data_IF_034600269447
#
_entry.id   IF_034600269447
#
_cell.length_a   1.000
_cell.length_b   1.000
_cell.length_c   1.000
_cell.angle_alpha   90.00
_cell.angle_beta   90.00
_cell.angle_gamma   90.00
#
_symmetry.space_group_name_H-M   'P 1'
#
loop_
_entity.id
_entity.type
_entity.pdbx_description
1 polymer ?
#
# COMPACT_ATOMS: atom_id res chain seq x y z
N UNK A 1 -13.92 -15.51 21.27
CA UNK A 1 -14.45 -14.08 21.90
C UNK A 1 -12.68 -13.99 21.45
N UNK A 2 -12.45 -12.35 21.10
CA UNK A 2 -11.03 -11.87 21.19
C UNK A 2 -11.18 -11.07 22.25
N UNK A 3 -9.67 -10.64 22.32
CA UNK A 3 -9.64 -9.44 23.36
C UNK A 3 -7.98 -8.75 23.31
N UNK A 4 -8.61 -7.61 23.37
CA UNK A 4 -7.60 -6.66 22.96
C UNK A 4 -7.11 -6.17 24.08
N UNK A 5 -5.76 -5.58 24.48
CA UNK A 5 -4.86 -5.07 25.51
C UNK A 5 -4.38 -4.21 25.34
N UNK A 6 -4.08 -3.01 25.97
CA UNK A 6 -2.99 -2.12 26.40
C UNK A 6 -2.96 -1.93 27.51
N UNK A 7 -1.27 -1.70 27.71
CA UNK A 7 -0.59 -1.59 28.65
C UNK A 7 0.15 -0.42 28.38
N UNK A 8 0.10 0.56 29.94
CA UNK A 8 1.18 1.73 30.13
C UNK A 8 2.16 1.52 31.14
N UNK A 9 3.30 1.23 30.91
CA UNK A 9 4.18 0.90 31.74
C UNK A 9 5.06 2.02 31.41
N UNK A 10 5.99 1.75 32.83
CA UNK A 10 7.42 3.26 33.00
C UNK A 10 7.15 4.33 33.22
N UNK A 11 5.56 4.69 33.10
CA UNK A 11 5.42 6.11 33.14
C UNK A 11 5.62 6.76 34.36
N UNK A 12 5.84 8.28 34.96
CA UNK A 12 6.63 8.40 35.94
C UNK A 12 5.56 8.53 36.72
N UNK A 13 3.96 8.65 36.87
CA UNK A 13 3.12 8.59 37.96
C UNK A 13 2.04 7.91 36.92
N UNK A 14 1.07 7.43 38.26
CA UNK A 14 -0.42 6.66 37.36
C UNK A 14 -1.11 7.25 36.35
N UNK A 15 -1.58 8.42 36.20
CA UNK A 15 -1.99 9.59 35.31
C UNK A 15 -1.62 9.20 34.00
N UNK A 16 0.21 9.06 33.89
CA UNK A 16 1.00 9.02 32.93
C UNK A 16 0.45 7.24 32.40
N UNK A 17 0.87 6.63 33.05
CA UNK A 17 0.57 5.33 33.31
C UNK A 17 -1.21 4.70 32.20
N UNK A 18 -2.16 5.57 33.06
CA UNK A 18 -3.23 5.51 32.13
C UNK A 18 -3.54 6.01 30.88
N UNK A 19 -2.79 7.13 30.46
CA UNK A 19 -2.96 7.48 29.78
C UNK A 19 -1.80 6.92 28.22
N UNK A 20 -0.56 6.16 28.69
CA UNK A 20 -0.20 4.92 27.89
C UNK A 20 -1.21 3.86 27.62
N UNK A 21 -1.49 3.31 28.67
CA UNK A 21 -2.33 2.24 28.58
C UNK A 21 -3.77 2.50 27.56
N UNK A 22 -4.41 4.02 27.73
CA UNK A 22 -5.25 4.76 26.70
C UNK A 22 -5.11 4.22 25.01
N UNK A 23 -3.49 5.20 24.73
CA UNK A 23 -3.39 5.02 23.55
C UNK A 23 -3.04 3.51 23.07
N UNK A 24 -2.23 2.82 24.19
CA UNK A 24 -1.97 1.29 23.37
C UNK A 24 -3.12 0.85 23.56
N UNK A 25 -4.32 0.88 23.93
CA UNK A 25 -5.58 0.43 23.40
C UNK A 25 -6.54 0.81 21.93
N UNK A 26 -6.19 2.00 22.07
CA UNK A 26 -6.99 2.93 21.01
C UNK A 26 -5.87 2.35 20.02
N UNK A 27 -4.85 2.24 19.96
CA UNK A 27 -3.50 1.98 18.82
C UNK A 27 -4.41 -0.29 18.70
N UNK A 28 -4.34 -0.81 19.94
CA UNK A 28 -4.89 -2.08 19.33
C UNK A 28 -6.29 -2.55 18.41
N UNK A 29 -6.86 -1.60 19.03
CA UNK A 29 -8.23 -1.32 18.59
C UNK A 29 -8.54 -0.70 16.84
N UNK A 30 -7.58 0.15 16.82
CA UNK A 30 -7.48 0.49 15.02
C UNK A 30 -6.66 -0.29 14.52
N UNK A 31 -5.97 -1.02 14.86
CA UNK A 31 -5.18 -2.39 13.91
C UNK A 31 -6.08 -3.68 14.36
N UNK A 32 -7.53 -3.36 14.45
CA UNK A 32 -8.05 -4.82 14.22
C UNK A 32 -8.26 -5.28 15.63
N UNK A 33 -7.88 -5.01 16.37
CA UNK A 33 -8.00 -5.62 17.79
C UNK A 33 -7.25 -6.92 17.78
N UNK A 34 -7.29 -8.14 18.75
CA UNK A 34 -6.99 -9.72 19.32
C UNK A 34 -5.82 -9.38 19.27
N UNK A 35 -5.26 -8.61 19.51
CA UNK A 35 -4.02 -8.26 19.89
C UNK A 35 -3.42 -7.47 21.66
N UNK A 36 -2.38 -7.35 21.91
CA UNK A 36 -1.85 -6.66 23.12
C UNK A 36 -0.98 -5.81 22.63
N UNK A 37 -1.02 -4.65 23.59
CA UNK A 37 -0.38 -2.97 22.59
C UNK A 37 0.54 -2.53 24.24
N UNK A 38 1.34 -2.34 23.88
CA UNK A 38 2.43 -2.33 25.42
C UNK A 38 3.07 -0.65 25.05
N UNK A 39 2.58 0.21 26.05
CA UNK A 39 3.74 1.30 25.64
C UNK A 39 4.11 2.29 26.59
N UNK A 40 5.27 2.33 26.39
CA UNK A 40 6.04 2.83 27.58
C UNK A 40 7.05 4.27 27.03
N UNK A 41 7.90 4.86 27.95
CA UNK A 41 8.63 5.46 27.77
C UNK A 41 9.79 5.62 26.50
N UNK A 42 9.82 4.41 26.38
CA UNK A 42 10.90 3.97 25.04
C UNK A 42 10.09 3.64 23.81
N UNK A 43 8.74 3.82 23.73
CA UNK A 43 8.23 3.44 22.66
C UNK A 43 7.09 2.56 22.29
N UNK A 44 6.50 1.88 21.47
CA UNK A 44 5.09 0.61 21.40
C UNK A 44 5.65 -0.46 21.01
N UNK A 45 5.35 -1.46 21.88
CA UNK A 45 5.52 -2.90 21.76
C UNK A 45 4.41 -3.85 21.32
N UNK A 46 3.94 -4.42 19.73
CA UNK A 46 2.86 -5.00 19.78
C UNK A 46 2.90 -6.80 19.91
N UNK A 47 1.99 -7.38 20.54
CA UNK A 47 1.57 -8.71 20.53
C UNK A 47 0.40 -9.01 19.77
N UNK A 48 0.59 -10.46 19.22
CA UNK A 48 -0.76 -11.01 18.71
C UNK A 48 -1.15 -10.00 17.23
N UNK A 49 -2.53 -10.40 17.29
CA UNK A 49 -2.95 -9.77 15.66
C UNK A 49 -3.14 -10.90 14.61
N UNK A 50 -3.50 -12.01 14.67
CA UNK A 50 -3.17 -12.76 13.34
C UNK A 50 -4.98 -13.05 13.23
N UNK A 51 -5.83 -12.69 13.51
CA UNK A 51 -7.21 -13.42 13.06
C UNK A 51 -7.77 -11.98 12.11
N UNK A 52 -8.33 -13.25 11.05
CA UNK A 52 -9.01 -12.68 10.12
C UNK A 52 -10.20 -11.91 10.33
N UNK A 53 -10.48 -10.83 10.16
CA UNK A 53 -11.86 -10.25 10.59
C UNK A 53 -12.75 -10.92 9.81
N UNK A 54 -14.27 -11.21 10.59
CA UNK A 54 -15.39 -11.86 9.71
C UNK A 54 -15.91 -11.18 8.95
N UNK A 55 -16.07 -11.34 7.27
CA UNK A 55 -16.13 -10.86 6.22
C UNK A 55 -17.88 -10.02 6.69
N UNK A 56 -18.75 -10.15 7.70
CA UNK A 56 -20.17 -9.51 7.97
C UNK A 56 -20.02 -8.13 8.02
N UNK A 57 -18.86 -7.45 8.81
CA UNK A 57 -18.95 -5.88 9.18
C UNK A 57 -18.43 -4.97 8.76
N UNK A 58 -17.92 -6.03 7.27
CA UNK A 58 -17.34 -4.94 6.07
C UNK A 58 -17.97 -4.29 5.26
N UNK A 59 -18.94 -4.73 4.69
CA UNK A 59 -19.88 -4.65 3.34
C UNK A 59 -20.85 -3.05 4.83
N UNK A 60 -21.09 -3.22 5.49
CA UNK A 60 -21.47 -2.05 6.60
C UNK A 60 -20.60 -0.69 6.58
N UNK A 61 -19.20 -1.79 6.98
CA UNK A 61 -18.45 -0.18 7.19
C UNK A 61 -17.86 0.73 6.26
N UNK A 62 -17.75 -0.15 5.10
CA UNK A 62 -17.91 0.65 3.63
C UNK A 62 -18.94 1.16 3.11
N UNK A 63 -19.91 1.36 3.47
CA UNK A 63 -21.37 1.75 3.20
C UNK A 63 -21.06 3.23 4.09
N UNK A 64 -21.05 3.03 4.79
CA UNK A 64 -21.20 4.34 6.12
C UNK A 64 -19.68 5.09 5.84
N UNK A 65 -18.94 4.75 5.69
CA UNK A 65 -17.22 5.30 4.50
C UNK A 65 -17.75 6.21 3.67
N UNK A 66 -18.24 5.42 2.65
CA UNK A 66 -18.97 5.87 1.48
C UNK A 66 -20.04 6.87 1.69
N UNK A 67 -20.72 7.06 2.21
CA UNK A 67 -21.76 7.95 2.50
C UNK A 67 -21.01 9.40 3.14
N UNK A 68 -20.10 9.45 4.06
CA UNK A 68 -19.29 10.01 4.62
C UNK A 68 -18.39 10.81 3.71
N UNK A 69 -17.73 9.77 3.05
CA UNK A 69 -16.99 10.37 1.90
C UNK A 69 -17.78 11.34 1.03
N UNK A 70 -18.87 10.86 0.13
CA UNK A 70 -19.57 11.32 -0.69
C UNK A 70 -19.73 12.43 -0.24
N UNK A 71 -20.53 12.67 1.36
CA UNK A 71 -20.83 14.52 2.21
C UNK A 71 -19.15 15.29 1.62
N UNK A 72 -18.37 14.77 1.77
CA UNK A 72 -17.45 15.70 1.85
C UNK A 72 -16.91 16.00 0.54
N UNK A 73 -17.22 15.11 -0.27
CA UNK A 73 -16.89 15.68 -1.87
C UNK A 73 -18.02 16.28 -2.08
N UNK A 74 -19.17 16.27 -1.76
CA UNK A 74 -20.53 17.18 -2.30
C UNK A 74 -20.25 18.75 -2.05
N UNK A 75 -19.68 19.24 -0.64
CA UNK A 75 -19.34 20.20 -0.37
C UNK A 75 -18.21 21.00 -0.40
N UNK A 76 -17.29 19.98 -0.71
CA UNK A 76 -15.73 20.57 -1.33
C UNK A 76 -15.81 20.67 -2.80
N UNK A 77 -15.18 21.78 -3.92
CA UNK A 77 -14.65 22.06 -4.79
C UNK A 77 -13.49 22.07 -5.72
N UNK A 78 -12.76 21.76 -4.80
CA UNK A 78 -11.21 21.16 -4.60
C UNK A 78 -11.17 20.40 -4.18
N UNK A 79 -10.59 19.40 -4.94
CA UNK A 79 -10.28 17.35 -4.65
C UNK A 79 -9.06 17.20 -4.88
N UNK A 80 -7.65 17.24 -3.94
CA UNK A 80 -6.69 16.67 -4.22
C UNK A 80 -6.48 15.01 -3.59
N UNK A 81 -5.95 14.06 -4.70
CA UNK A 81 -5.84 12.60 -4.12
C UNK A 81 -4.40 12.69 -4.39
N UNK A 82 -3.94 11.77 -3.08
CA UNK A 82 -2.45 11.49 -2.93
C UNK A 82 -1.97 10.43 -2.47
N UNK A 83 -1.22 9.90 -2.84
CA UNK A 83 -0.62 8.38 -2.65
C UNK A 83 0.58 8.61 -1.43
N UNK A 84 1.73 8.01 -1.29
CA UNK A 84 2.85 8.17 -0.90
C UNK A 84 3.88 8.15 -1.83
N UNK A 85 4.62 9.23 -1.59
CA UNK A 85 5.83 8.83 -2.01
C UNK A 85 6.71 7.69 -3.03
N UNK A 86 6.76 8.08 -4.54
CA UNK A 86 7.32 6.74 -5.13
C UNK A 86 5.96 5.87 -5.49
N UNK A 87 5.00 6.91 -5.86
CA UNK A 87 3.92 6.33 -6.17
C UNK A 87 3.20 4.74 -6.65
N UNK A 88 2.79 3.78 -5.97
CA UNK A 88 3.05 2.31 -7.07
C UNK A 88 1.42 2.03 -7.51
N UNK A 89 1.28 1.09 -8.13
CA UNK A 89 0.43 0.58 -8.65
C UNK A 89 -0.99 1.06 -8.12
N UNK A 90 -0.58 0.28 -6.62
CA UNK A 90 -1.99 0.49 -6.30
C UNK A 90 -2.33 1.52 -5.15
N UNK A 91 -1.62 2.82 -4.72
CA UNK A 91 -1.74 4.05 -4.63
C UNK A 91 -2.32 4.82 -5.66
N UNK A 92 -1.78 4.09 -6.66
CA UNK A 92 -2.24 4.84 -8.11
C UNK A 92 -3.77 4.91 -8.52
N UNK A 93 -3.77 3.71 -8.58
CA UNK A 93 -5.18 2.80 -8.64
C UNK A 93 -6.03 3.39 -7.48
N UNK A 94 -5.96 3.55 -6.76
CA UNK A 94 -6.99 3.77 -5.74
C UNK A 94 -6.95 5.58 -5.60
N UNK A 95 -5.86 5.85 -6.07
CA UNK A 95 -5.84 7.48 -6.25
C UNK A 95 -7.36 7.58 -7.23
N UNK A 96 -6.89 7.11 -8.35
CA UNK A 96 -7.83 7.07 -9.73
C UNK A 96 -9.49 6.51 -9.33
N UNK A 97 -9.46 5.92 -8.55
CA UNK A 97 -11.01 5.49 -8.33
C UNK A 97 -12.01 6.91 -7.29
N UNK A 98 -11.01 7.43 -6.39
CA UNK A 98 -11.48 8.84 -5.67
C UNK A 98 -11.73 9.76 -6.76
N UNK A 99 -11.06 9.56 -7.84
CA UNK A 99 -11.19 10.52 -8.56
C UNK A 99 -12.34 10.33 -9.65
N UNK A 100 -12.59 9.26 -9.52
CA UNK A 100 -14.30 8.46 -10.03
C UNK A 100 -15.56 8.50 -9.42
N UNK A 101 -15.42 8.38 -7.84
CA UNK A 101 -15.77 8.72 -7.12
C UNK A 101 -16.43 10.31 -7.01
N UNK A 102 -15.73 11.44 -7.35
CA UNK A 102 -15.88 12.73 -7.36
C UNK A 102 -16.65 12.90 -8.82
N UNK A 103 -16.06 12.59 -9.47
CA UNK A 103 -16.40 12.80 -11.41
C UNK A 103 -17.67 12.03 -10.85
N UNK A 104 -18.33 10.81 -10.67
CA UNK A 104 -19.71 10.39 -10.79
C UNK A 104 -20.87 11.52 -9.58
N UNK A 105 -19.73 11.74 -8.45
CA UNK A 105 -20.65 13.31 -8.22
C UNK A 105 -20.90 14.35 -8.85
N UNK A 106 -20.49 14.75 -9.71
CA UNK A 106 -20.65 16.14 -10.52
C UNK A 106 -19.05 17.04 -10.37
N UNK A 107 -17.90 16.52 -9.00
CA UNK A 107 -16.64 17.12 -8.79
C UNK A 107 -15.35 16.77 -9.51
N UNK A 108 -14.43 17.59 -9.50
CA UNK A 108 -13.57 17.35 -10.37
C UNK A 108 -12.53 17.03 -9.17
N UNK A 109 -12.11 15.94 -9.49
CA UNK A 109 -10.64 16.05 -8.46
C UNK A 109 -9.19 15.64 -9.23
N UNK A 110 -8.02 15.82 -8.96
CA UNK A 110 -6.70 15.88 -9.56
C UNK A 110 -6.29 15.14 -8.77
N UNK A 111 -5.07 14.03 -9.15
CA UNK A 111 -4.25 13.49 -8.57
C UNK A 111 -2.58 13.89 -7.95
N UNK A 112 -2.43 13.97 -7.12
CA UNK A 112 -0.84 14.78 -7.15
C UNK A 112 -0.06 13.78 -7.17
N UNK A 113 0.78 13.77 -7.90
CA UNK A 113 2.05 13.13 -7.76
C UNK A 113 3.05 13.81 -8.88
N UNK A 114 4.85 13.91 -7.94
CA UNK A 114 5.94 14.47 -8.11
C UNK A 114 6.94 13.13 -9.58
N UNK A 115 6.65 12.16 -8.98
CA UNK A 115 7.95 11.17 -9.71
C UNK A 115 6.92 9.84 -10.42
N UNK A 116 7.32 9.42 -11.40
CA UNK A 116 6.34 7.71 -11.83
C UNK A 116 7.38 7.12 -12.09
N UNK A 117 7.69 6.31 -10.81
CA UNK A 117 8.47 5.40 -10.90
C UNK A 117 8.22 4.00 -12.42
N UNK A 118 9.60 3.49 -12.76
CA UNK A 118 9.62 2.59 -13.70
C UNK A 118 8.20 1.51 -14.10
N UNK A 119 7.82 1.21 -12.54
CA UNK A 119 7.17 -0.04 -12.71
C UNK A 119 5.32 0.89 -12.51
N UNK A 120 5.04 1.98 -12.69
CA UNK A 120 3.75 2.75 -13.02
C UNK A 120 3.95 3.73 -14.28
N UNK A 121 4.76 3.66 -14.63
CA UNK A 121 4.98 4.11 -16.02
C UNK A 121 4.03 3.76 -17.10
N UNK A 122 4.18 2.46 -17.65
CA UNK A 122 3.19 2.02 -18.69
C UNK A 122 1.91 2.34 -18.29
N UNK A 123 1.13 2.34 -17.19
CA UNK A 123 -0.22 2.36 -16.91
C UNK A 123 -0.06 4.33 -16.58
N UNK A 124 0.39 4.95 -16.32
CA UNK A 124 0.42 6.02 -16.64
C UNK A 124 0.50 7.12 -17.47
N UNK A 125 0.89 6.11 -18.72
CA UNK A 125 0.99 6.96 -19.86
C UNK A 125 0.20 6.46 -20.97
N UNK A 126 -0.65 5.42 -20.07
CA UNK A 126 -2.20 5.25 -20.39
C UNK A 126 -3.06 6.59 -20.37
N UNK A 127 -2.87 7.36 -19.51
CA UNK A 127 -4.14 8.15 -18.89
C UNK A 127 -3.66 9.40 -20.11
N UNK A 128 -2.01 10.26 -19.47
CA UNK A 128 -1.57 11.18 -20.22
C UNK A 128 -1.75 10.68 -21.96
N UNK A 129 -1.92 10.07 -22.45
CA UNK A 129 -2.07 9.79 -24.26
C UNK A 129 -3.57 9.73 -24.71
N UNK A 130 -4.59 9.60 -23.31
CA UNK A 130 -5.97 9.28 -23.77
C UNK A 130 -6.64 10.85 -24.08
N UNK A 131 -7.12 10.96 -24.91
CA UNK A 131 -7.90 12.40 -25.28
C UNK A 131 -9.21 12.30 -24.05
N UNK A 132 -9.65 10.72 -23.52
CA UNK A 132 -10.72 10.31 -22.63
C UNK A 132 -10.37 11.88 -21.24
N UNK A 133 -8.81 12.02 -20.59
CA UNK A 133 -8.98 12.79 -19.55
C UNK A 133 -8.04 13.92 -19.53
N UNK A 134 -8.47 14.62 -18.78
CA UNK A 134 -8.11 15.89 -18.55
C UNK A 134 -6.61 16.57 -18.39
N UNK A 135 -5.91 17.32 -19.16
CA UNK A 135 -4.70 17.18 -19.57
C UNK A 135 -4.05 17.57 -17.64
N UNK A 136 -4.37 18.58 -17.18
CA UNK A 136 -4.67 18.53 -15.77
C UNK A 136 -5.20 17.21 -14.60
N UNK A 137 -5.04 16.26 -15.17
CA UNK A 137 -5.13 14.91 -13.78
C UNK A 137 -4.79 14.98 -12.80
N UNK A 138 -3.06 15.25 -13.10
CA UNK A 138 -1.99 15.15 -12.56
C UNK A 138 -1.36 16.11 -12.54
N UNK A 139 -1.24 16.42 -11.45
CA UNK A 139 -0.70 17.68 -10.75
C UNK A 139 0.76 17.05 -9.99
N UNK A 140 1.98 18.43 -10.23
CA UNK A 140 2.78 18.45 -8.85
C UNK A 140 2.50 18.42 -7.95
N UNK A 141 2.92 18.76 -6.83
CA UNK A 141 2.85 19.19 -5.45
C UNK A 141 3.03 21.02 -5.49
N UNK A 142 3.51 21.59 -6.67
CA UNK A 142 3.98 22.78 -6.22
C UNK A 142 2.57 23.75 -7.44
N UNK A 143 2.30 23.02 -8.22
CA UNK A 143 0.69 22.94 -9.12
C UNK A 143 -0.29 22.46 -7.85
N UNK A 144 -0.63 21.72 -7.14
CA UNK A 144 -1.44 21.57 -6.51
C UNK A 144 -1.31 22.71 -5.58
N UNK A 145 -0.36 22.71 -4.67
CA UNK A 145 -0.22 23.96 -3.37
C UNK A 145 -0.52 25.63 -4.34
N UNK A 146 -0.44 25.86 -5.65
CA UNK A 146 -0.67 26.74 -6.11
C UNK A 146 -2.73 26.79 -6.46
N UNK A 147 -2.91 25.88 -6.02
CA UNK A 147 -4.37 25.63 -6.64
C UNK A 147 -5.22 25.71 -5.22
N UNK A 148 -4.86 24.82 -4.39
CA UNK A 148 -5.16 24.84 -2.78
C UNK A 148 -5.57 25.88 -2.27
N UNK A 149 -6.84 26.07 -1.37
CA UNK A 149 -7.07 26.91 -0.44
C UNK A 149 -7.50 26.06 1.10
N UNK A 150 -8.01 26.73 1.99
CA UNK A 150 -8.63 26.59 3.22
C UNK A 150 -9.74 25.41 2.92
N UNK A 151 -10.27 25.76 1.70
CA UNK A 151 -11.64 25.29 1.73
C UNK A 151 -11.66 24.00 0.41
N UNK A 152 -10.21 23.18 0.05
CA UNK A 152 -9.61 22.11 -0.56
C UNK A 152 -9.92 20.95 -0.07
N UNK A 153 -9.99 19.80 -0.23
CA UNK A 153 -10.38 17.99 0.41
C UNK A 153 -8.83 17.48 -0.25
N UNK A 154 -8.55 17.18 0.81
CA UNK A 154 -7.36 16.08 0.49
C UNK A 154 -7.69 14.82 0.98
N UNK A 155 -7.67 13.91 -0.01
CA UNK A 155 -7.73 12.43 0.22
C UNK A 155 -6.32 11.73 -0.11
N UNK A 156 -5.68 11.17 0.87
CA UNK A 156 -4.61 10.43 1.32
C UNK A 156 -5.16 8.95 0.86
N UNK A 157 -4.77 8.12 -0.03
CA UNK A 157 -4.61 6.36 -0.18
C UNK A 157 -3.20 6.47 -0.15
N UNK A 158 -3.48 4.58 0.58
CA UNK A 158 -2.70 3.85 0.70
C UNK A 158 -1.22 4.23 1.59
N UNK A 159 -1.70 5.33 2.25
CA UNK A 159 -0.66 5.75 3.61
C UNK A 159 -1.63 6.51 4.01
N UNK A 160 -0.88 6.54 5.70
CA UNK A 160 -1.72 7.06 6.89
C UNK A 160 -0.37 8.10 7.62
N UNK A 161 0.74 7.22 7.02
CA UNK A 161 2.04 8.68 7.60
C UNK A 161 1.74 9.56 6.72
N UNK A 162 2.20 11.46 7.49
CA UNK A 162 2.45 12.72 6.84
C UNK A 162 3.42 12.37 6.42
N UNK A 163 4.82 12.27 6.82
CA UNK A 163 6.20 12.66 6.20
C UNK A 163 5.79 11.52 4.87
N UNK A 164 5.17 10.28 4.58
CA UNK A 164 5.34 9.71 3.44
C UNK A 164 4.13 9.87 2.08
N UNK A 165 3.21 11.09 2.45
CA UNK A 165 2.58 11.44 1.42
C UNK A 165 3.23 12.40 0.23
N UNK A 166 2.50 12.57 -0.90
CA UNK A 166 3.14 13.48 -2.43
C UNK A 166 3.29 14.69 -1.93
N UNK A 167 2.79 14.85 -0.84
CA UNK A 167 2.84 16.79 -0.79
C UNK A 167 2.04 16.88 0.74
N UNK A 168 3.23 16.82 1.62
CA UNK A 168 2.96 16.82 3.07
C UNK A 168 2.07 18.50 3.46
N UNK A 169 2.16 19.44 2.64
CA UNK A 169 1.55 20.75 2.58
C UNK A 169 0.49 20.73 2.60
N UNK A 170 -0.23 20.31 2.05
CA UNK A 170 -1.18 20.06 1.69
C UNK A 170 -2.44 19.78 2.78
N UNK A 171 -1.71 18.76 3.56
CA UNK A 171 -1.90 18.62 4.55
C UNK A 171 -2.30 19.45 6.19
N UNK A 172 -1.79 20.46 6.15
CA UNK A 172 -1.72 21.65 6.77
C UNK A 172 -2.51 22.87 6.16
N UNK A 173 -2.74 22.88 5.00
CA UNK A 173 -3.49 23.94 4.03
C UNK A 173 -4.99 23.21 3.80
N UNK A 174 -5.25 22.21 4.19
CA UNK A 174 -6.84 21.85 3.55
C UNK A 174 -7.17 21.22 5.03
N UNK A 175 -8.61 21.87 5.03
CA UNK A 175 -9.41 21.67 6.46
C UNK A 175 -10.33 20.43 6.22
N UNK A 176 -10.22 19.46 5.14
CA UNK A 176 -11.28 18.57 4.85
C UNK A 176 -9.58 17.35 4.25
N UNK A 177 -9.95 16.47 5.53
CA UNK A 177 -8.57 15.80 5.17
C UNK A 177 -9.68 14.38 5.32
N UNK A 178 -9.35 13.11 4.31
CA UNK A 178 -9.66 11.71 4.33
C UNK A 178 -8.54 10.79 4.19
N UNK A 179 -8.40 9.63 4.68
CA UNK A 179 -7.47 8.68 5.13
C UNK A 179 -8.29 7.20 4.45
N UNK A 180 -7.56 6.67 3.54
CA UNK A 180 -8.19 5.30 3.00
C UNK A 180 -7.09 4.86 2.66
N UNK A 181 -6.77 3.58 3.87
CA UNK A 181 -5.41 2.57 3.85
C UNK A 181 -5.53 1.75 4.63
N UNK A 182 -5.18 0.88 3.92
CA UNK A 182 -4.82 -1.00 4.83
C UNK A 182 -3.42 -1.12 5.30
N UNK A 183 -2.53 -0.41 5.21
CA UNK A 183 -1.95 -0.02 6.42
C UNK A 183 -1.54 0.18 7.70
N UNK A 184 -0.77 -0.81 8.56
CA UNK A 184 -1.12 -0.91 9.96
C UNK A 184 -0.87 0.74 10.19
N UNK A 185 -1.94 1.57 11.41
CA UNK A 185 -1.43 2.66 11.98
C UNK A 185 -0.58 2.45 13.04
N UNK A 186 0.68 3.61 12.71
CA UNK A 186 1.58 3.51 13.64
C UNK A 186 1.25 5.00 14.62
N UNK A 187 1.86 5.24 15.41
CA UNK A 187 2.06 6.55 16.03
C UNK A 187 2.57 7.97 15.72
N UNK A 188 2.78 7.70 14.50
CA UNK A 188 3.18 8.95 13.78
C UNK A 188 1.72 9.01 12.54
N UNK A 189 1.00 8.76 13.02
CA UNK A 189 -0.51 8.81 11.66
C UNK A 189 -0.47 9.98 11.58
N UNK A 190 -1.79 10.47 10.49
CA UNK A 190 -2.69 11.59 10.41
C UNK A 190 -3.21 11.56 11.28
N UNK A 191 -3.34 12.48 11.88
CA UNK A 191 -4.39 12.62 13.04
C UNK A 191 -5.62 13.29 13.51
N UNK A 192 -5.54 14.49 12.22
CA UNK A 192 -6.85 15.59 11.83
C UNK A 192 -7.69 15.28 10.81
N UNK A 193 -7.59 14.03 10.85
CA UNK A 193 -8.28 13.63 9.47
C UNK A 193 -10.13 13.35 9.83
N UNK A 194 -10.54 14.26 9.02
CA UNK A 194 -11.84 14.15 9.24
C UNK A 194 -12.78 12.56 8.90
N UNK A 195 -12.44 11.88 8.02
CA UNK A 195 -12.44 10.68 7.56
C UNK A 195 -11.20 9.75 7.75
N UNK A 196 -11.73 8.86 8.32
CA UNK A 196 -9.83 8.08 8.93
C UNK A 196 -10.53 6.55 8.99
N UNK A 197 -10.21 6.14 7.52
CA UNK A 197 -10.78 4.19 7.08
C UNK A 197 -9.27 3.54 6.80
N UNK A 198 -8.84 2.66 8.11
CA UNK A 198 -8.01 2.25 7.78
C UNK A 198 -8.24 0.57 8.31
N UNK A 199 -8.29 -0.19 7.50
CA UNK A 199 -8.53 -1.34 7.47
C UNK A 199 -7.26 -2.45 7.29
N UNK A 200 -6.41 -2.94 8.11
CA UNK A 200 -4.95 -3.43 7.75
C UNK A 200 -5.39 -5.14 7.09
N UNK A 201 -6.84 -5.60 7.22
CA UNK A 201 -6.90 -6.76 6.73
C UNK A 201 -7.71 -6.46 5.52
N UNK A 202 -7.65 -5.54 4.66
CA UNK A 202 -7.83 -4.83 3.32
C UNK A 202 -6.43 -5.59 2.75
N UNK A 203 -6.64 -5.91 1.61
CA UNK A 203 -5.33 -6.58 0.69
C UNK A 203 -4.81 -5.67 0.33
N UNK A 204 -5.39 -4.29 -0.21
CA UNK A 204 -4.78 -3.49 -0.91
C UNK A 204 -5.66 -1.85 -0.59
N UNK A 205 -5.43 -0.83 -1.06
CA UNK A 205 -6.22 0.59 -0.54
C UNK A 205 -7.21 0.36 -2.03
N UNK A 206 -6.80 -0.33 -3.16
CA UNK A 206 -7.83 -0.64 -4.26
C UNK A 206 -8.68 -1.17 -4.20
N UNK A 207 -8.76 -2.44 -3.21
CA UNK A 207 -10.14 -3.31 -2.55
C UNK A 207 -11.10 -2.35 -1.51
N UNK A 208 -10.53 -1.78 -0.89
CA UNK A 208 -11.25 -0.58 0.25
C UNK A 208 -12.30 0.47 -1.07
N UNK A 209 -11.41 1.00 -1.76
CA UNK A 209 -12.03 1.86 -2.77
C UNK A 209 -12.75 1.30 -3.97
N UNK A 210 -12.78 0.02 -4.22
CA UNK A 210 -13.67 -0.65 -4.72
C UNK A 210 -14.85 -1.13 -4.46
N UNK A 211 -14.83 -1.05 -2.75
CA UNK A 211 -15.85 -1.06 -2.14
C UNK A 211 -16.78 0.19 -1.87
N UNK A 212 -16.16 0.87 -1.78
CA UNK A 212 -16.71 2.51 -1.29
C UNK A 212 -17.72 2.53 -2.68
N UNK A 213 -17.12 2.70 -4.17
CA UNK A 213 -17.46 2.71 -5.08
C UNK A 213 -18.94 2.10 -5.53
N UNK A 214 -18.98 0.98 -5.41
CA UNK A 214 -20.55 0.07 -4.61
C UNK A 214 -21.42 1.09 -4.19
N UNK A 215 -21.20 2.06 -3.43
CA UNK A 215 -22.15 2.63 -2.46
C UNK A 215 -22.30 4.18 -2.85
N UNK A 216 -21.05 4.34 -3.36
CA UNK A 216 -20.98 6.06 -3.83
C UNK A 216 -21.98 6.66 -4.18
N UNK A 217 -22.51 5.83 -5.53
CA UNK A 217 -23.63 6.29 -6.20
C UNK A 217 -24.52 5.29 -6.85
N UNK A 218 -25.36 5.30 -6.91
CA UNK A 218 -26.04 4.19 -7.06
C UNK A 218 -25.76 3.97 -8.66
N UNK A 219 -25.54 2.71 -9.47
CA UNK A 219 -25.23 2.53 -10.61
C UNK A 219 -23.76 2.59 -11.09
N UNK A 220 -22.87 3.00 -10.41
CA UNK A 220 -21.90 3.83 -10.79
C UNK A 220 -21.19 2.90 -12.25
N UNK A 221 -20.97 4.01 -13.02
CA UNK A 221 -20.13 3.63 -14.26
C UNK A 221 -18.42 4.13 -14.29
N UNK A 222 -17.93 2.97 -14.39
CA UNK A 222 -16.43 3.12 -14.12
C UNK A 222 -15.95 2.51 -16.36
N UNK A 223 -14.70 3.79 -16.15
CA UNK A 223 -14.35 3.56 -17.68
C UNK A 223 -13.66 2.32 -17.28
N UNK A 224 -13.10 1.62 -18.50
CA UNK A 224 -12.35 -0.16 -18.42
C UNK A 224 -10.69 0.23 -18.47
N UNK A 225 -10.15 1.87 -18.24
CA UNK A 225 -8.90 1.97 -18.10
C UNK A 225 -8.87 2.21 -16.61
N UNK A 226 -10.00 3.17 -15.68
CA UNK A 226 -10.34 3.07 -14.37
C UNK A 226 -10.48 1.86 -13.88
N UNK A 227 -11.06 0.97 -14.27
CA UNK A 227 -11.60 -0.04 -13.75
C UNK A 227 -10.08 -1.30 -14.03
N UNK A 228 -9.58 -0.84 -14.85
CA UNK A 228 -8.36 -1.74 -14.90
C UNK A 228 -7.16 -1.09 -14.12
N UNK A 229 -7.00 -0.53 -13.77
CA UNK A 229 -6.33 0.23 -12.73
C UNK A 229 -6.26 0.38 -11.48
N UNK A 230 -7.51 -0.09 -11.36
CA UNK A 230 -7.99 -0.54 -9.41
C UNK A 230 -7.28 -2.30 -9.59
N UNK A 231 -7.88 -2.61 -10.57
CA UNK A 231 -7.58 -3.86 -10.57
C UNK A 231 -5.95 -4.14 -10.39
N UNK A 232 -5.36 -3.82 -11.33
CA UNK A 232 -3.98 -3.65 -11.31
C UNK A 232 -3.36 -3.90 -10.09
N UNK A 233 -4.00 -2.50 -9.06
CA UNK A 233 -3.48 -2.71 -8.28
C UNK A 233 -3.68 -3.68 -6.89
N UNK A 234 -4.93 -4.06 -6.96
CA UNK A 234 -4.92 -5.48 -5.93
C UNK A 234 -4.47 -6.86 -6.07
N UNK A 235 -4.01 -6.84 -8.22
CA UNK A 235 -3.16 -7.98 -8.32
C UNK A 235 -1.75 -7.57 -8.27
N UNK A 236 -1.56 -6.88 -7.99
CA UNK A 236 0.57 -5.97 -7.71
C UNK A 236 0.40 -6.49 -6.10
N UNK A 237 -0.40 -5.94 -5.26
CA UNK A 237 -0.06 -6.26 -3.82
C UNK A 237 -0.29 -7.47 -3.36
N UNK A 238 -1.55 -8.58 -3.92
CA UNK A 238 -1.93 -10.06 -3.47
C UNK A 238 -1.18 -10.73 -3.95
N UNK A 239 0.63 -10.14 -4.78
CA UNK A 239 1.54 -11.04 -5.52
C UNK A 239 0.51 -12.42 -6.76
N UNK A 240 -0.97 -11.58 -7.55
CA UNK A 240 -1.42 -11.88 -8.50
C UNK A 240 -2.35 -12.51 -7.83
N UNK A 241 -3.33 -12.38 -6.90
CA UNK A 241 -3.79 -13.25 -5.96
C UNK A 241 -3.53 -14.22 -4.88
N UNK A 242 -2.28 -14.39 -4.91
CA UNK A 242 -1.42 -15.59 -4.08
C UNK A 242 -1.64 -15.13 -2.63
N UNK A 243 -1.52 -13.69 -2.24
CA UNK A 243 -0.99 -13.78 -1.24
C UNK A 243 -2.14 -12.67 -0.38
N UNK A 244 -2.00 -12.97 0.93
CA UNK A 244 -3.18 -11.48 1.60
C UNK A 244 -4.65 -11.32 1.15
N UNK A 245 -4.96 -12.81 0.20
CA UNK A 245 -6.36 -12.37 0.06
C UNK A 245 -7.08 -13.29 0.45
N UNK A 246 -8.56 -12.40 0.92
CA UNK A 246 -9.81 -12.71 1.37
C UNK A 246 -11.42 -12.60 0.58
N UNK A 247 -12.52 -12.85 1.07
CA UNK A 247 -13.15 -12.80 -0.12
C UNK A 247 -13.89 -11.47 -0.36
N UNK A 248 -13.25 -10.85 0.40
CA UNK A 248 -13.63 -9.36 -0.04
C UNK A 248 -12.86 -9.41 -0.93
N UNK A 249 -11.48 -9.37 -1.58
CA UNK A 249 -10.70 -9.21 -2.24
C UNK A 249 -10.90 -9.86 -3.55
N UNK A 250 -11.45 -10.83 -3.82
CA UNK A 250 -12.29 -11.72 -4.71
C UNK A 250 -13.52 -10.77 -5.10
N UNK A 251 -14.55 -10.33 -4.41
CA UNK A 251 -15.76 -9.74 -4.37
C UNK A 251 -15.20 -8.34 -4.99
N UNK A 252 -14.32 -7.69 -4.96
CA UNK A 252 -13.83 -6.48 -5.71
C UNK A 252 -13.14 -6.33 -6.70
N UNK A 253 -12.66 -7.27 -6.98
CA UNK A 253 -12.05 -8.09 -8.03
C UNK A 253 -13.15 -8.45 -9.15
N UNK A 254 -14.09 -9.03 -8.60
CA UNK A 254 -15.14 -9.78 -9.62
C UNK A 254 -15.82 -8.05 -9.32
N UNK A 255 -16.41 -7.15 -9.12
CA UNK A 255 -16.79 -5.68 -9.28
C UNK A 255 -16.31 -4.89 -10.19
N UNK A 256 -14.79 -4.87 -10.62
CA UNK A 256 -14.01 -3.96 -11.34
C UNK A 256 -13.90 -4.96 -12.04
N UNK A 257 -14.37 -6.10 -12.65
CA UNK A 257 -14.25 -7.17 -13.76
C UNK A 257 -16.02 -6.85 -14.33
N UNK A 258 -17.05 -6.45 -13.98
CA UNK A 258 -17.96 -6.47 -14.42
C UNK A 258 -17.92 -5.20 -14.56
N UNK A 259 -17.46 -3.79 -13.64
CA UNK A 259 -17.12 -2.83 -14.58
C UNK A 259 -16.00 -2.66 -15.85
N UNK A 260 -15.71 -3.66 -16.02
CA UNK A 260 -14.95 -3.38 -17.80
C UNK A 260 -13.50 -3.69 -17.44
N UNK A 261 -12.77 -3.83 -16.34
CA UNK A 261 -11.39 -4.51 -16.37
C UNK A 261 -10.56 -5.34 -16.95
N UNK A 262 -9.71 -4.55 -18.20
CA UNK A 262 -9.22 -5.61 -18.75
C UNK A 262 -7.82 -6.15 -18.43
N UNK A 263 -8.11 -7.64 -17.71
CA UNK A 263 -7.12 -8.51 -17.39
C UNK A 263 -5.74 -8.70 -18.15
N UNK A 264 -6.21 -8.77 -19.82
CA UNK A 264 -5.65 -9.00 -20.53
C UNK A 264 -4.50 -7.74 -20.67
N UNK A 265 -5.20 -6.84 -20.73
CA UNK A 265 -4.24 -5.02 -20.46
C UNK A 265 -3.46 -5.62 -19.30
N UNK A 266 -3.93 -5.55 -18.06
CA UNK A 266 -3.73 -5.13 -17.10
C UNK A 266 -2.03 -6.44 -17.00
N UNK A 267 -2.21 -7.53 -17.39
CA UNK A 267 -1.61 -8.54 -17.43
C UNK A 267 0.03 -8.07 -18.57
N UNK A 268 -0.50 -7.48 -19.69
CA UNK A 268 0.43 -6.66 -20.83
C UNK A 268 1.72 -5.31 -20.04
N UNK A 269 0.65 -4.83 -19.42
CA UNK A 269 1.44 -3.44 -19.02
C UNK A 269 2.83 -4.61 -17.61
N UNK A 270 2.71 -5.38 -17.09
CA UNK A 270 3.27 -5.81 -15.85
C UNK A 270 4.10 -7.21 -16.88
N UNK A 271 4.44 -7.07 -17.82
CA UNK A 271 5.81 -8.47 -18.33
C UNK A 271 6.93 -7.98 -18.27
N UNK A 272 7.90 -8.89 -18.26
CA UNK A 272 9.35 -8.02 -18.37
C UNK A 272 9.65 -8.12 -19.68
N UNK A 273 10.56 -7.28 -19.74
CA UNK A 273 11.12 -7.61 -21.19
C UNK A 273 11.57 -8.62 -20.91
N UNK A 274 12.99 -8.68 -22.35
CA UNK A 274 13.69 -9.86 -22.16
C UNK A 274 15.16 -9.97 -21.81
N UNK A 275 15.44 -8.42 -20.93
CA UNK A 275 16.76 -8.25 -20.53
C UNK A 275 16.21 -8.61 -18.72
N UNK A 276 15.29 -7.66 -18.54
CA UNK A 276 14.74 -8.32 -16.88
C UNK A 276 14.31 -9.82 -16.75
N UNK A 277 13.79 -10.17 -17.65
CA UNK A 277 13.44 -11.71 -17.64
C UNK A 277 14.67 -12.48 -17.48
N UNK A 278 15.75 -12.18 -18.43
CA UNK A 278 17.34 -12.85 -18.21
C UNK A 278 17.93 -12.74 -16.80
N UNK A 279 17.78 -11.43 -16.75
CA UNK A 279 18.46 -11.05 -15.46
C UNK A 279 17.98 -11.80 -13.96
N UNK A 280 16.45 -11.80 -14.58
CA UNK A 280 15.66 -12.86 -12.98
C UNK A 280 16.25 -14.25 -12.99
N UNK A 281 16.17 -14.92 -14.21
CA UNK A 281 16.18 -16.30 -14.44
C UNK A 281 17.95 -16.79 -14.13
N UNK A 282 18.89 -15.23 -14.10
CA UNK A 282 20.22 -15.31 -13.72
C UNK A 282 19.98 -15.74 -12.73
N UNK A 283 20.02 -14.64 -11.75
CA UNK A 283 19.44 -14.46 -10.20
C UNK A 283 19.13 -16.14 -9.82
N UNK A 284 17.95 -16.57 -10.26
CA UNK A 284 16.98 -17.81 -9.58
C UNK A 284 17.98 -18.49 -9.96
N UNK A 285 18.81 -19.11 -11.42
CA UNK A 285 19.68 -20.03 -11.50
C UNK A 285 21.37 -20.32 -10.44
N UNK A 286 21.24 -19.24 -9.86
CA UNK A 286 22.21 -19.31 -9.06
C UNK A 286 22.28 -19.34 -7.67
N UNK A 287 20.99 -19.54 -7.32
CA UNK A 287 20.10 -19.44 -5.82
C UNK A 287 21.20 -21.01 -5.31
N UNK A 288 21.72 -20.64 -4.06
CA UNK A 288 21.98 -21.56 -2.86
C UNK A 288 20.50 -21.72 -1.92
N UNK A 289 20.42 -22.74 -1.79
CA UNK A 289 19.64 -23.78 -0.87
C UNK A 289 20.37 -23.89 0.66
N UNK A 290 20.03 -23.12 1.56
CA UNK A 290 20.44 -23.54 2.81
C UNK A 290 19.67 -24.17 4.07
N UNK A 291 19.62 -25.05 4.52
CA UNK A 291 18.96 -26.35 5.34
C UNK A 291 17.93 -26.23 4.52
N UNK A 292 17.77 -26.80 3.43
CA UNK A 292 16.79 -27.21 2.23
C UNK A 292 15.81 -26.25 2.45
N UNK A 293 15.79 -25.18 3.26
CA UNK A 293 14.70 -24.48 3.11
C UNK A 293 14.05 -22.95 2.94
N UNK A 294 15.48 -22.24 2.36
CA UNK A 294 15.76 -20.98 2.45
C UNK A 294 16.78 -21.19 0.83
N UNK A 295 16.28 -19.99 -0.18
CA UNK A 295 17.11 -19.76 -1.06
C UNK A 295 17.80 -18.71 -0.99
N UNK A 296 19.16 -18.08 -0.78
CA UNK A 296 19.48 -17.24 -0.75
C UNK A 296 20.28 -16.92 -2.08
N UNK A 297 20.25 -16.00 -3.40
CA UNK A 297 20.59 -15.52 -4.21
C UNK A 297 21.18 -14.15 -3.89
N UNK A 298 22.14 -13.27 -5.38
CA UNK A 298 23.28 -12.66 -5.30
C UNK A 298 22.83 -12.06 -6.80
N UNK A 299 22.52 -10.86 -6.83
CA UNK A 299 22.47 -10.20 -8.27
C UNK A 299 23.31 -9.26 -8.78
N UNK A 300 24.31 -9.43 -9.08
CA UNK A 300 25.40 -8.37 -9.17
C UNK A 300 25.65 -8.30 -10.89
N UNK A 301 26.14 -7.07 -11.25
CA UNK A 301 26.29 -6.64 -12.83
C UNK A 301 25.26 -6.00 -13.24
N UNK A 302 23.84 -6.40 -12.76
CA UNK A 302 22.53 -6.30 -13.70
C UNK A 302 22.54 -5.44 -14.63
N UNK A 303 22.38 -5.51 -15.80
CA UNK A 303 22.37 -4.57 -16.90
C UNK A 303 20.74 -4.26 -17.08
N UNK A 304 19.88 -3.64 -16.34
CA UNK A 304 18.57 -3.41 -16.27
C UNK A 304 18.28 -2.29 -15.48
N UNK A 305 17.18 -1.25 -15.94
CA UNK A 305 17.21 -0.24 -15.49
C UNK A 305 16.80 -0.06 -13.88
N UNK A 306 16.21 -1.30 -13.06
CA UNK A 306 15.83 -1.82 -12.10
C UNK A 306 16.21 -2.60 -11.21
N UNK A 307 17.30 -2.78 -10.81
CA UNK A 307 18.20 -3.98 -10.45
C UNK A 307 17.19 -4.42 -8.99
N UNK A 308 16.59 -3.86 -8.32
CA UNK A 308 15.46 -3.91 -6.97
C UNK A 308 14.28 -4.61 -7.16
N UNK A 309 13.89 -4.19 -8.47
CA UNK A 309 12.45 -4.83 -8.87
C UNK A 309 12.92 -6.05 -9.49
N UNK A 310 13.91 -6.48 -10.04
CA UNK A 310 14.26 -7.94 -10.99
C UNK A 310 14.94 -8.58 -9.38
N UNK A 311 15.29 -7.92 -8.35
CA UNK A 311 15.73 -8.88 -6.74
C UNK A 311 14.43 -9.64 -6.44
N UNK A 312 13.65 -8.55 -6.13
CA UNK A 312 12.33 -8.64 -5.36
C UNK A 312 11.01 -9.47 -6.18
N UNK A 313 11.32 -9.53 -7.47
CA UNK A 313 10.41 -10.39 -8.23
C UNK A 313 11.32 -11.92 -8.21
N UNK A 314 12.58 -12.25 -8.78
CA UNK A 314 13.51 -13.11 -8.03
C UNK A 314 13.19 -14.16 -6.83
N UNK A 315 12.65 -13.10 -5.71
CA UNK A 315 12.92 -13.79 -4.44
C UNK A 315 11.60 -14.26 -4.33
N UNK A 316 10.62 -13.52 -4.89
CA UNK A 316 8.95 -14.26 -5.05
C UNK A 316 8.96 -15.65 -5.89
N UNK A 317 9.61 -15.77 -7.12
CA UNK A 317 9.62 -16.92 -7.95
C UNK A 317 10.40 -18.38 -7.07
N UNK A 318 11.56 -17.99 -6.64
CA UNK A 318 12.20 -18.51 -5.84
C UNK A 318 11.65 -19.72 -4.60
N UNK A 319 9.82 -18.76 -4.24
CA UNK A 319 9.15 -19.31 -3.48
C UNK A 319 8.70 -20.57 -4.29
N UNK A 320 7.81 -20.60 -5.49
CA UNK A 320 7.44 -21.48 -6.27
C UNK A 320 8.19 -23.11 -5.60
N UNK A 321 9.77 -22.60 -5.43
CA UNK A 321 10.65 -23.92 -5.77
C UNK A 321 9.91 -24.58 -4.44
N UNK A 322 9.94 -26.05 -4.26
CA UNK A 322 8.94 -27.18 -3.55
C UNK A 322 10.41 -27.10 -2.40
N UNK A 323 9.21 -27.05 -1.21
CA UNK A 323 10.50 -26.84 -0.03
C UNK A 323 11.01 -25.73 0.49
N UNK A 324 10.91 -24.91 -0.57
CA UNK A 324 11.84 -23.42 -0.12
C UNK A 324 10.23 -22.84 1.08
N UNK A 325 10.99 -22.00 2.37
CA UNK A 325 10.11 -21.81 2.79
C UNK A 325 10.36 -19.93 2.73
N UNK A 326 11.41 -19.71 2.81
CA UNK A 326 12.05 -18.22 2.26
C UNK A 326 13.01 -17.99 1.56
N UNK A 327 12.92 -17.19 0.88
CA UNK A 327 13.75 -16.54 -0.15
C UNK A 327 14.65 -14.95 0.05
N UNK A 328 15.86 -14.99 -0.45
CA UNK A 328 16.49 -13.80 -0.45
C UNK A 328 17.49 -13.16 -0.97
N UNK A 329 16.92 -12.48 -1.92
CA UNK A 329 17.51 -11.93 -3.13
C UNK A 329 18.51 -10.53 -2.69
N UNK A 330 20.11 -10.72 -2.66
CA UNK A 330 20.65 -9.50 -2.69
C UNK A 330 21.29 -9.13 -4.19
N UNK A 331 20.95 -7.23 -3.97
CA UNK A 331 21.08 -6.80 -5.52
C UNK A 331 22.58 -5.76 -5.37
N UNK A 332 23.11 -5.46 -6.49
CA UNK A 332 23.48 -4.30 -6.47
C UNK A 332 23.28 -3.35 -7.06
N UNK A 333 22.88 -2.02 -6.22
CA UNK A 333 22.82 -0.88 -7.17
C UNK A 333 22.86 0.61 -6.50
N UNK A 334 23.34 1.59 -7.06
CA UNK A 334 24.29 2.59 -7.16
C UNK A 334 25.09 2.75 -5.71
N UNK A 335 25.74 1.36 -5.42
CA UNK A 335 26.70 1.42 -4.44
C UNK A 335 26.24 1.35 -3.53
N UNK A 336 25.20 0.20 -3.43
CA UNK A 336 24.59 -0.11 -2.30
C UNK A 336 24.03 -1.26 -2.08
N UNK A 337 23.63 -2.10 -1.34
CA UNK A 337 23.46 -3.75 -1.92
C UNK A 337 21.77 -3.03 -1.22
N UNK A 338 20.78 -3.84 -1.93
CA UNK A 338 19.09 -4.27 -1.32
C UNK A 338 19.05 -5.74 -0.96
N UNK A 339 18.64 -5.92 0.16
CA UNK A 339 17.89 -7.06 0.36
C UNK A 339 16.44 -7.37 -0.38
N UNK A 340 16.07 -8.49 -0.70
CA UNK A 340 14.81 -8.30 -1.19
C UNK A 340 14.28 -9.93 -0.26
N UNK A 341 13.79 -10.04 0.75
CA UNK A 341 13.10 -11.16 1.54
C UNK A 341 12.04 -11.33 1.39
N UNK A 342 11.58 -12.71 1.45
CA UNK A 342 10.29 -13.09 0.62
C UNK A 342 9.98 -14.50 1.70
N UNK A 343 8.74 -15.22 2.38
CA UNK A 343 8.20 -16.21 2.80
C UNK A 343 6.78 -16.76 2.41
N UNK A 344 7.01 -17.93 3.02
CA UNK A 344 5.70 -18.49 2.78
C UNK A 344 5.10 -18.99 4.51
N UNK A 345 4.16 -19.11 4.58
CA UNK A 345 3.48 -19.70 6.07
C UNK A 345 4.46 -18.92 7.56
N UNK A 346 5.12 -19.81 8.10
CA UNK A 346 5.40 -19.42 9.67
C UNK A 346 6.80 -18.96 9.59
N UNK A 347 7.48 -18.50 8.56
CA UNK A 347 9.05 -17.62 8.61
C UNK A 347 8.80 -16.45 8.46
N UNK A 348 8.88 -15.55 9.43
CA UNK A 348 9.02 -13.92 9.25
C UNK A 348 10.01 -13.18 9.12
N UNK A 349 10.05 -13.15 7.49
CA UNK A 349 11.11 -12.65 7.26
C UNK A 349 11.36 -11.07 7.38
N UNK A 350 10.10 -9.78 8.36
CA UNK A 350 10.08 -8.75 9.14
C UNK A 350 11.46 -8.58 10.09
N UNK A 351 11.23 -9.73 11.21
CA UNK A 351 12.07 -10.09 12.24
C UNK A 351 13.64 -9.78 11.58
N UNK A 352 13.77 -10.52 10.44
CA UNK A 352 15.08 -10.76 10.27
C UNK A 352 15.88 -9.22 9.62
N UNK A 353 14.60 -8.97 8.67
CA UNK A 353 15.00 -7.78 8.16
C UNK A 353 15.29 -6.69 8.85
N UNK A 354 14.31 -6.32 10.10
CA UNK A 354 14.66 -5.27 11.18
C UNK A 354 15.97 -5.70 12.20
N UNK A 355 16.71 -7.05 12.12
CA UNK A 355 17.73 -7.16 12.62
C UNK A 355 18.78 -6.54 11.70
N UNK A 356 18.43 -6.19 10.66
CA UNK A 356 19.71 -6.01 10.05
C UNK A 356 19.73 -4.66 9.40
N UNK A 357 18.69 -3.43 10.03
CA UNK A 357 18.51 -2.22 10.06
C UNK A 357 17.74 -2.19 8.76
N UNK A 358 16.41 -2.74 8.25
CA UNK A 358 15.10 -2.97 7.48
C UNK A 358 14.08 -2.91 7.37
N UNK A 359 13.38 -3.32 7.31
CA UNK A 359 11.66 -3.53 7.58
C UNK A 359 10.62 -4.08 6.31
N UNK A 360 9.59 -4.20 6.73
CA UNK A 360 8.37 -4.74 6.18
C UNK A 360 7.26 -5.39 6.57
N UNK A 361 6.98 -6.38 5.92
CA UNK A 361 6.12 -7.20 6.27
C UNK A 361 6.48 -8.70 7.06
N UNK A 362 5.68 -9.64 7.36
CA UNK A 362 6.01 -10.65 7.93
C UNK A 362 6.46 -11.78 6.93
N UNK A 363 5.51 -11.88 5.70
CA UNK A 363 6.46 -12.33 4.47
C UNK A 363 6.96 -12.02 3.32
N UNK A 364 6.99 -10.30 3.15
CA UNK A 364 7.94 -9.42 2.05
C UNK A 364 8.66 -8.33 3.16
N UNK A 365 9.58 -8.33 3.00
CA UNK A 365 10.36 -7.39 3.72
C UNK A 365 11.78 -6.88 2.97
N UNK A 366 12.43 -5.94 3.65
CA UNK A 366 13.50 -5.94 2.53
C UNK A 366 14.70 -5.18 3.83
N UNK A 367 16.14 -4.62 3.18
CA UNK A 367 16.98 -4.30 3.88
C UNK A 367 17.71 -3.32 3.21
N UNK A 368 18.72 -2.10 3.48
CA UNK A 368 19.77 -1.78 2.35
C UNK A 368 21.04 -1.70 3.10
N UNK A 369 21.94 -1.58 2.99
CA UNK A 369 23.37 -1.84 3.37
C UNK A 369 24.32 -0.74 2.38
N UNK A 370 24.94 0.47 2.44
CA UNK A 370 25.90 1.06 2.39
C UNK A 370 27.09 0.12 1.65
N UNK A 371 28.05 0.25 0.98
CA UNK A 371 28.32 -0.55 0.11
C UNK A 371 29.56 -1.12 1.07
N UNK A 372 29.36 -2.90 1.45
CA UNK A 372 29.97 -3.82 1.43
C UNK A 372 29.98 -4.60 0.69
N UNK A 373 31.14 -5.41 0.55
CA UNK A 373 31.66 -6.28 -0.44
C UNK A 373 30.20 -7.56 -0.26
N UNK A 374 29.79 -7.81 -1.71
CA UNK A 374 28.91 -9.38 -1.42
C UNK A 374 29.44 -10.66 -1.16
N UNK A 375 30.27 -10.95 -0.64
CA UNK A 375 31.09 -11.54 0.10
C UNK A 375 31.53 -11.12 1.65
N UNK A 376 31.18 -10.46 2.47
CA UNK A 376 30.86 -10.05 3.60
C UNK A 376 29.66 -10.23 3.87
#
# INVERSE_FOLDING_TARGET
MTLSIGLGLSAGNYSQSYNYARVAIDLALARGGDQAVIKDCHGITYYGGKREMTAKNTRVKARVKAEALREYITVNDKIFVMGHTLTDVDSFGAAIGICRAANALGKKANVVINEVSASLRPLYNMYINSPSYPDDLFLTSEQALNLADENSMVVVVDTNRPKMVECEELLYLAKAIVVLDHHRQSSDSIDNALLSYIEPYASSACEMVSEILQYIVDDIQIPNLEASSMYAGIMIDTNSFMNRTGVRTFEAAAFLRRSGADITLVRKMFRDDMEGYRAKAAIISNAEVYQKKFAIATGTDLQVESPTIIGAQAANELLDISEIKASFVLTEYNGKIYVSARSIDEVNVQVIMEKLGGGGHMNASGAQFNHTDMDE
#
